data_IF_730068219895
#
_entry.id   IF_730068219895
#
_cell.length_a   1.000
_cell.length_b   1.000
_cell.length_c   1.000
_cell.angle_alpha   90.00
_cell.angle_beta   90.00
_cell.angle_gamma   90.00
#
_symmetry.space_group_name_H-M   'P 1'
#
loop_
_entity.id
_entity.type
_entity.pdbx_description
1 polymer ?
#
# COMPACT_ATOMS: atom_id res chain seq x y z
N UNK A 1 -3.01 18.21 -3.75
CA UNK A 1 -2.56 17.16 -3.53
C UNK A 1 -2.66 16.15 -2.19
N UNK A 2 -2.73 15.03 -2.02
CA UNK A 2 -3.17 14.13 -0.52
C UNK A 2 -1.90 13.05 -0.78
N UNK A 3 -0.93 13.39 0.46
CA UNK A 3 0.07 12.14 0.02
C UNK A 3 -0.59 11.05 1.09
N UNK A 4 -1.15 9.84 1.23
CA UNK A 4 -1.27 8.64 1.76
C UNK A 4 -0.89 7.57 2.49
N UNK A 5 -0.11 7.63 2.76
CA UNK A 5 1.15 6.59 3.72
C UNK A 5 0.34 5.68 4.55
N UNK A 6 0.50 4.18 4.01
CA UNK A 6 -0.32 3.29 5.07
C UNK A 6 1.17 1.97 5.22
N UNK A 7 1.20 1.89 6.29
CA UNK A 7 2.36 0.69 6.33
C UNK A 7 2.06 -0.71 7.31
N UNK A 8 2.91 -1.56 7.40
CA UNK A 8 2.18 -2.76 8.01
C UNK A 8 3.46 -3.52 8.33
N UNK A 9 3.48 -4.63 9.23
CA UNK A 9 4.23 -5.38 9.52
C UNK A 9 3.36 -6.91 8.81
N UNK A 10 4.45 -7.89 8.54
CA UNK A 10 3.82 -9.04 8.25
C UNK A 10 3.35 -10.11 9.48
N UNK A 11 2.39 -10.85 9.27
CA UNK A 11 1.59 -11.36 10.15
C UNK A 11 2.60 -12.84 10.76
N UNK A 12 2.73 -13.07 11.97
CA UNK A 12 3.41 -13.82 12.81
C UNK A 12 3.55 -15.07 11.81
N UNK A 13 4.96 -16.02 11.88
CA UNK A 13 4.93 -16.76 11.00
C UNK A 13 4.85 -16.98 9.18
N UNK A 14 4.78 -15.77 8.65
CA UNK A 14 4.95 -15.53 7.16
C UNK A 14 6.60 -15.87 6.86
N UNK A 15 6.66 -16.40 5.84
CA UNK A 15 7.88 -16.97 5.31
C UNK A 15 8.77 -15.82 4.98
N UNK A 16 9.90 -15.55 5.62
CA UNK A 16 11.04 -14.71 5.23
C UNK A 16 11.14 -14.27 4.12
N UNK A 17 11.13 -15.54 3.06
CA UNK A 17 11.79 -15.98 1.65
C UNK A 17 10.60 -14.77 1.17
N UNK A 18 9.81 -15.14 1.48
CA UNK A 18 8.22 -14.91 0.74
C UNK A 18 7.89 -13.71 0.80
N UNK A 19 9.01 -12.74 1.83
CA UNK A 19 8.51 -11.28 2.04
C UNK A 19 8.65 -10.10 0.50
N UNK A 20 10.06 -10.48 0.32
CA UNK A 20 10.12 -9.76 -1.26
C UNK A 20 9.34 -9.74 -2.33
N UNK A 21 8.74 -11.06 -2.55
CA UNK A 21 8.22 -11.90 -3.54
C UNK A 21 6.72 -11.39 -3.33
N UNK A 22 6.09 -11.22 -2.20
CA UNK A 22 5.20 -10.55 -1.97
C UNK A 22 5.22 -8.75 -1.68
N UNK A 23 5.77 -8.37 -1.22
CA UNK A 23 6.04 -7.20 -1.60
C UNK A 23 6.32 -6.49 -3.02
N UNK A 24 6.44 -7.35 -3.73
CA UNK A 24 7.04 -6.95 -5.57
C UNK A 24 5.26 -7.87 -6.30
N UNK A 25 4.97 -8.29 -5.94
CA UNK A 25 3.24 -7.88 -6.24
C UNK A 25 2.39 -7.42 -5.83
N UNK A 26 2.46 -6.93 -5.05
CA UNK A 26 1.77 -5.28 -4.32
C UNK A 26 2.41 -4.22 -4.77
N UNK A 27 3.89 -4.31 -4.75
CA UNK A 27 3.80 -2.81 -5.80
C UNK A 27 3.68 -2.60 -7.26
N UNK A 28 3.57 -4.24 -7.74
CA UNK A 28 3.25 -4.37 -9.44
C UNK A 28 1.56 -4.11 -9.97
N UNK A 29 0.87 -4.85 -8.64
CA UNK A 29 -0.73 -4.46 -8.38
C UNK A 29 -1.14 -2.97 -8.35
N UNK A 30 -0.25 -2.51 -7.35
CA UNK A 30 -1.12 -0.76 -6.87
C UNK A 30 -0.64 -0.11 -8.13
N UNK A 31 0.43 -0.42 -8.73
CA UNK A 31 1.11 0.87 -9.55
C UNK A 31 0.30 0.17 -11.08
N UNK A 32 0.15 -0.69 -11.13
CA UNK A 32 -1.04 -0.99 -12.52
C UNK A 32 -1.86 -0.10 -12.11
N UNK A 33 -3.05 0.29 -10.52
CA UNK A 33 -4.09 1.17 -10.81
C UNK A 33 -3.61 2.40 -11.29
N UNK A 34 -2.66 3.01 -11.48
CA UNK A 34 -2.35 4.25 -11.36
C UNK A 34 -2.93 4.87 -13.38
N UNK A 35 -3.81 5.51 -13.06
CA UNK A 35 -4.44 5.20 -14.80
C UNK A 35 -5.66 4.84 -14.56
N UNK A 36 -5.78 3.93 -13.88
CA UNK A 36 -7.04 3.02 -13.92
C UNK A 36 -8.09 4.04 -12.31
N UNK A 37 -7.63 4.79 -11.48
CA UNK A 37 -8.43 5.03 -10.81
C UNK A 37 -8.20 6.20 -10.86
N UNK A 38 -9.59 7.30 -10.83
CA UNK A 38 -9.57 8.69 -11.08
C UNK A 38 -8.81 9.05 -10.11
N UNK A 39 -8.11 10.41 -9.67
CA UNK A 39 -6.90 10.96 -9.48
C UNK A 39 -6.05 9.83 -8.42
N UNK A 40 -6.05 8.84 -8.82
CA UNK A 40 -4.35 8.25 -8.06
C UNK A 40 -3.44 8.80 -9.13
N UNK A 41 -2.48 9.31 -8.96
CA UNK A 41 -1.51 9.72 -9.93
C UNK A 41 -0.32 9.25 -9.03
N UNK A 42 -0.15 8.59 -8.04
CA UNK A 42 1.09 8.08 -7.64
C UNK A 42 0.83 6.78 -6.83
N UNK A 43 1.35 5.27 -7.20
CA UNK A 43 1.09 4.34 -5.86
C UNK A 43 2.73 3.62 -6.47
N UNK A 44 3.21 3.05 -5.22
CA UNK A 44 4.34 2.30 -4.84
C UNK A 44 3.93 1.70 -3.54
N UNK A 45 4.79 0.25 -3.70
CA UNK A 45 5.23 -0.21 -2.28
C UNK A 45 6.22 -0.68 -1.88
N UNK A 46 6.59 -0.31 -0.94
CA UNK A 46 8.66 -0.68 -0.21
C UNK A 46 8.18 -1.46 0.47
N UNK A 47 9.57 -2.49 0.55
CA UNK A 47 9.94 -3.31 1.68
C UNK A 47 11.04 -2.86 2.27
N UNK A 48 10.95 -2.73 3.65
CA UNK A 48 11.76 -2.31 4.63
C UNK A 48 13.12 -2.84 4.60
N UNK A 49 14.32 -2.56 4.02
CA UNK A 49 15.43 -3.16 4.14
C UNK A 49 16.45 -2.77 5.58
N UNK A 50 16.59 -1.97 6.24
CA UNK A 50 17.26 -1.36 6.96
C UNK A 50 16.76 -1.29 8.14
N UNK A 51 17.36 -1.67 9.58
CA UNK A 51 17.48 -1.82 10.57
C UNK A 51 17.01 -0.57 11.51
N UNK A 52 16.02 -0.61 12.58
CA UNK A 52 15.37 0.11 13.43
C UNK A 52 13.84 0.83 13.07
N UNK A 53 13.23 0.35 12.07
CA UNK A 53 12.18 0.27 11.45
C UNK A 53 11.53 0.03 12.36
N UNK A 54 9.76 0.37 13.00
CA UNK A 54 9.36 -0.54 13.42
C UNK A 54 7.93 -0.89 12.26
N UNK A 55 8.03 -0.63 11.17
CA UNK A 55 7.19 -1.44 9.85
C UNK A 55 8.64 -2.16 8.52
N UNK A 56 7.63 -3.23 8.20
CA UNK A 56 8.22 -3.51 7.31
C UNK A 56 7.49 -3.26 5.93
N UNK A 57 6.38 -2.97 5.81
CA UNK A 57 5.90 -2.35 4.49
C UNK A 57 5.43 -1.07 4.41
N UNK A 58 5.63 -0.33 3.58
CA UNK A 58 5.19 0.73 3.35
C UNK A 58 4.67 0.82 1.72
N UNK A 59 3.24 1.27 1.83
CA UNK A 59 2.03 1.48 0.79
C UNK A 59 2.67 3.65 0.42
N UNK A 60 3.09 3.85 -0.33
CA UNK A 60 3.13 5.89 -0.35
C UNK A 60 1.86 5.91 -2.13
N UNK A 61 1.12 6.45 -1.71
CA UNK A 61 -0.13 6.46 -2.70
C UNK A 61 -0.39 8.40 -2.51
N UNK A 62 0.02 8.97 -3.79
CA UNK A 62 -0.90 10.48 -4.04
C UNK A 62 -1.97 10.68 -4.65
N UNK A 63 -2.46 11.09 -4.28
CA UNK A 63 -4.43 11.91 -4.78
C UNK A 63 -4.13 12.84 -4.92
N UNK A 64 -4.99 13.21 -6.05
CA UNK A 64 -5.11 14.50 -6.99
C UNK A 64 -6.01 15.50 -5.84
N UNK A 65 -6.88 14.73 -5.04
CA UNK A 65 -7.45 15.81 -3.84
C UNK A 65 -8.10 15.09 -2.71
N UNK A 66 -8.62 15.13 -1.66
CA UNK A 66 -9.49 14.27 -0.69
C UNK A 66 -10.50 13.47 -0.83
N UNK A 67 -11.27 14.26 -1.63
CA UNK A 67 -12.33 13.51 -2.57
C UNK A 67 -12.02 11.76 -3.35
N UNK A 68 -10.85 12.11 -4.20
CA UNK A 68 -9.88 11.36 -4.80
C UNK A 68 -9.84 10.51 -3.89
N UNK A 69 -9.01 10.16 -2.93
CA UNK A 69 -8.33 9.19 -1.98
C UNK A 69 -9.86 8.60 -1.41
N UNK A 70 -11.23 9.16 -0.99
CA UNK A 70 -11.67 8.99 -0.08
C UNK A 70 -12.61 7.75 -1.29
N UNK A 71 -12.53 7.88 -2.87
CA UNK A 71 -13.17 7.39 -3.61
C UNK A 71 -12.14 6.52 -4.07
N UNK A 72 -10.78 6.42 -4.08
CA UNK A 72 -9.67 5.14 -4.14
C UNK A 72 -9.94 4.38 -2.81
N UNK A 73 -9.86 4.55 -1.58
CA UNK A 73 -10.13 3.81 -0.60
C UNK A 73 -11.12 2.65 -0.39
N UNK A 74 -12.59 2.83 -1.46
CA UNK A 74 -13.51 1.69 -1.86
C UNK A 74 -13.35 1.21 -2.50
N UNK A 75 -12.78 2.05 -3.80
CA UNK A 75 -12.64 1.57 -5.06
C UNK A 75 -12.56 -0.17 -5.49
N UNK A 76 -13.14 -0.70 -5.97
CA UNK A 76 -12.88 -2.27 -6.16
C UNK A 76 -11.74 -2.85 -6.58
N UNK A 77 -11.17 -2.57 -7.30
CA UNK A 77 -9.87 -2.79 -7.99
C UNK A 77 -8.78 -1.81 -6.76
N UNK A 78 -9.05 -1.23 -6.19
CA UNK A 78 -8.12 -1.19 -4.88
C UNK A 78 -8.48 -2.08 -3.79
N UNK A 79 -9.62 -2.14 -3.19
CA UNK A 79 -10.50 -3.48 -2.67
C UNK A 79 -9.61 -4.67 -2.77
N UNK A 80 -9.79 -5.24 -3.85
CA UNK A 80 -9.06 -6.15 -4.44
C UNK A 80 -7.53 -6.71 -4.36
N UNK A 81 -7.01 -6.13 -4.48
CA UNK A 81 -5.16 -5.75 -4.33
C UNK A 81 -5.20 -5.81 -2.20
N UNK A 82 -6.44 -5.19 -1.91
CA UNK A 82 -5.61 -4.73 -0.48
C UNK A 82 -6.81 -6.38 0.25
N UNK A 83 -7.33 -6.99 -0.13
CA UNK A 83 -8.30 -8.76 0.19
C UNK A 83 -7.22 -9.57 -0.05
N UNK A 84 -6.56 -9.60 -1.64
CA UNK A 84 -5.55 -10.59 -2.36
C UNK A 84 -4.42 -10.33 -1.82
N UNK A 85 -4.10 -9.57 -1.54
CA UNK A 85 -2.58 -9.79 -1.47
C UNK A 85 -1.68 -9.03 0.33
N UNK A 86 -2.73 -8.00 0.60
CA UNK A 86 -1.83 -7.15 1.55
C UNK A 86 -2.98 -7.57 3.36
N UNK A 87 -4.27 -7.94 3.09
CA UNK A 87 -4.34 -8.52 4.29
C UNK A 87 -4.70 -10.28 4.55
N UNK A 88 -4.20 -10.95 3.90
CA UNK A 88 -3.44 -12.29 4.39
C UNK A 88 -2.71 -12.48 4.78
N UNK A 89 -0.84 -11.64 4.23
CA UNK A 89 0.37 -11.64 4.95
C UNK A 89 0.67 -10.46 5.69
N UNK A 90 -0.15 -9.35 5.90
CA UNK A 90 0.35 -8.42 6.68
C UNK A 90 -0.62 -7.91 8.09
N UNK A 91 -0.60 -7.45 9.01
CA UNK A 91 -0.75 -6.70 9.95
C UNK A 91 -0.91 -5.75 10.57
N UNK A 92 -1.15 -5.20 11.78
CA UNK A 92 -0.80 -4.03 12.34
C UNK A 92 -0.80 -2.85 11.16
N UNK A 93 -1.92 -2.61 10.43
CA UNK A 93 -2.03 -0.95 9.65
C UNK A 93 -1.99 -0.04 11.05
N UNK A 94 -1.06 0.82 10.30
CA UNK A 94 -1.24 2.40 10.07
C UNK A 94 -1.36 3.11 9.12
N UNK A 95 -1.73 4.17 9.24
CA UNK A 95 -2.32 5.37 8.08
C UNK A 95 -1.80 6.42 8.49
N UNK A 96 -0.91 7.44 7.71
CA UNK A 96 -0.90 8.54 8.37
C UNK A 96 -0.79 9.30 6.73
N UNK A 97 -1.88 10.77 6.15
CA UNK A 97 -2.24 11.32 5.42
C UNK A 97 -2.04 12.70 5.79
N UNK A 98 -1.69 13.28 4.64
CA UNK A 98 -1.42 14.73 4.77
C UNK A 98 -2.05 15.73 3.24
N UNK A 99 -2.02 16.64 3.58
CA UNK A 99 -2.40 17.23 1.96
C UNK A 99 -0.45 17.96 1.50
N UNK A 100 -0.63 18.20 0.89
CA UNK A 100 1.16 18.65 -0.30
C UNK A 100 0.68 19.73 -0.76
#
# INVERSE_FOLDING_TARGET
>A
MVKHLVMWNFREGFPEEKKEEKAREADERLKALVGQIKGLAFAEMRLNRLPGSSRELLLISELETPEDLDAYQVHPLHVAVAEEVIKPAACDRVCFDYEM
#
